data_IF_305269599622
#
_entry.id   IF_305269599622
#
_cell.length_a   1.000
_cell.length_b   1.000
_cell.length_c   1.000
_cell.angle_alpha   90.00
_cell.angle_beta   90.00
_cell.angle_gamma   90.00
#
_symmetry.space_group_name_H-M   'P 1'
#
loop_
_entity.id
_entity.type
_entity.pdbx_description
1 polymer ?
#
# COMPACT_ATOMS: atom_id res chain seq x y z
N UNK A 1 -35.44 -8.95 12.27
CA UNK A 1 -34.55 -9.65 12.36
C UNK A 1 -33.97 -9.54 11.08
N UNK A 2 -32.83 -8.36 10.83
CA UNK A 2 -32.38 -7.99 9.33
C UNK A 2 -31.48 -8.94 9.85
N UNK A 3 -30.93 -10.10 9.20
CA UNK A 3 -29.56 -10.62 8.88
C UNK A 3 -28.45 -9.84 8.32
N UNK A 4 -27.39 -9.10 9.17
CA UNK A 4 -26.19 -8.15 8.84
C UNK A 4 -25.14 -9.60 8.22
N UNK A 5 -25.86 -9.37 6.93
CA UNK A 5 -24.78 -9.83 5.84
C UNK A 5 -23.56 -9.85 6.88
N UNK A 6 -22.96 -10.85 6.74
CA UNK A 6 -21.17 -10.60 7.35
C UNK A 6 -20.23 -9.97 5.99
N UNK A 7 -20.26 -8.74 6.09
CA UNK A 7 -19.25 -7.66 4.98
C UNK A 7 -18.15 -8.35 5.48
N UNK A 8 -17.40 -9.50 4.23
CA UNK A 8 -15.95 -9.90 4.93
C UNK A 8 -15.38 -8.52 4.12
N UNK A 9 -14.43 -8.09 5.06
CA UNK A 9 -13.45 -6.81 4.62
C UNK A 9 -12.78 -7.83 4.10
N UNK A 10 -12.97 -7.74 2.33
CA UNK A 10 -12.35 -8.41 1.72
C UNK A 10 -11.55 -6.85 1.30
N UNK A 11 -10.37 -6.73 0.75
CA UNK A 11 -9.26 -5.36 0.50
C UNK A 11 -9.84 -5.17 -0.70
N UNK A 12 -10.87 -6.23 -1.26
CA UNK A 12 -11.73 -5.84 -2.69
C UNK A 12 -11.95 -4.34 -3.44
N UNK A 13 -11.82 -3.30 -2.36
CA UNK A 13 -12.31 -1.98 -2.70
C UNK A 13 -11.22 -1.08 -3.04
N UNK A 14 -9.81 -1.53 -3.27
CA UNK A 14 -8.73 -0.59 -3.29
C UNK A 14 -9.11 -0.90 -4.81
N UNK A 15 -9.09 0.43 -5.28
CA UNK A 15 -9.09 0.69 -7.00
C UNK A 15 -8.08 0.34 -7.72
N UNK A 16 -6.62 -0.11 -6.92
CA UNK A 16 -5.51 -0.63 -7.79
C UNK A 16 -4.98 -2.07 -7.61
N UNK A 17 -5.98 -3.19 -7.84
CA UNK A 17 -5.52 -4.66 -7.52
C UNK A 17 -4.23 -4.94 -8.22
N UNK A 18 -3.47 -6.10 -8.30
CA UNK A 18 -2.38 -6.24 -8.91
C UNK A 18 -3.15 -7.16 -10.62
N UNK A 19 -2.50 -6.66 -11.74
CA UNK A 19 -3.29 -7.29 -12.67
C UNK A 19 -2.78 -8.55 -12.58
N UNK A 20 -3.90 -9.50 -12.90
CA UNK A 20 -3.80 -10.99 -13.22
C UNK A 20 -5.03 -11.42 -13.86
N UNK A 21 -4.87 -12.63 -14.35
CA UNK A 21 -5.69 -13.64 -14.88
C UNK A 21 -7.07 -13.88 -14.46
N UNK A 22 -7.90 -13.74 -15.18
CA UNK A 22 -9.40 -14.05 -15.14
C UNK A 22 -9.59 -15.48 -14.47
N UNK A 23 -10.32 -16.04 -13.71
CA UNK A 23 -10.40 -17.14 -13.13
C UNK A 23 -9.55 -17.88 -13.23
N UNK A 24 -8.18 -17.52 -12.22
CA UNK A 24 -7.29 -18.30 -11.48
C UNK A 24 -7.66 -17.41 -10.34
N UNK A 25 -6.94 -18.35 -9.29
CA UNK A 25 -6.84 -18.59 -7.99
C UNK A 25 -5.83 -18.89 -7.42
N UNK A 26 -4.95 -19.61 -7.98
CA UNK A 26 -3.76 -20.08 -7.38
C UNK A 26 -2.62 -19.44 -8.40
N UNK A 27 -1.41 -19.27 -7.52
CA UNK A 27 -0.38 -18.76 -8.12
C UNK A 27 1.31 -19.16 -7.26
N UNK A 28 1.96 -19.60 -8.25
CA UNK A 28 3.30 -19.65 -7.68
C UNK A 28 4.17 -18.06 -6.90
N UNK A 29 4.78 -18.44 -6.22
CA UNK A 29 6.36 -17.32 -5.96
C UNK A 29 6.52 -16.17 -7.16
N UNK A 30 6.98 -17.21 -8.09
CA UNK A 30 7.79 -16.56 -9.00
C UNK A 30 6.38 -15.86 -9.80
N UNK A 31 5.45 -16.21 -9.88
CA UNK A 31 3.95 -15.38 -10.85
C UNK A 31 3.64 -14.27 -9.84
N UNK A 32 3.54 -14.47 -8.54
CA UNK A 32 3.16 -13.29 -7.43
C UNK A 32 4.71 -12.10 -7.91
N UNK A 33 6.09 -13.16 -7.79
CA UNK A 33 7.29 -11.83 -8.27
C UNK A 33 6.81 -10.90 -9.23
N UNK A 34 6.22 -11.33 -10.26
CA UNK A 34 6.06 -11.21 -11.71
C UNK A 34 4.83 -9.93 -11.42
N UNK A 35 3.64 -10.59 -10.39
CA UNK A 35 2.98 -9.48 -10.55
C UNK A 35 3.08 -8.33 -9.74
N UNK A 36 3.72 -8.38 -9.17
CA UNK A 36 3.98 -7.77 -7.29
C UNK A 36 5.24 -6.46 -7.87
N UNK A 37 6.06 -7.03 -8.35
CA UNK A 37 7.25 -6.46 -8.30
C UNK A 37 8.21 -6.50 -7.31
N UNK A 38 7.88 -7.25 -6.27
CA UNK A 38 8.17 -7.89 -5.03
C UNK A 38 9.41 -8.75 -5.24
N UNK A 39 10.53 -8.92 -4.80
CA UNK A 39 11.69 -9.92 -4.77
C UNK A 39 11.02 -11.33 -3.62
N UNK A 40 10.96 -12.39 -3.95
CA UNK A 40 10.86 -13.89 -3.69
C UNK A 40 11.29 -13.85 -2.15
N UNK A 41 12.80 -13.05 -2.12
CA UNK A 41 12.82 -12.74 -0.10
C UNK A 41 12.11 -12.24 0.45
N UNK A 42 11.62 -10.68 -0.14
CA UNK A 42 10.32 -10.16 0.50
C UNK A 42 9.27 -10.80 0.98
N UNK A 43 8.67 -11.39 -0.47
CA UNK A 43 8.03 -12.45 0.20
C UNK A 43 7.82 -13.47 1.32
N UNK A 44 8.74 -13.89 1.14
CA UNK A 44 8.91 -15.06 2.53
C UNK A 44 9.19 -14.32 3.60
N UNK A 45 9.95 -13.06 3.45
CA UNK A 45 9.99 -12.14 4.88
C UNK A 45 8.88 -11.94 5.30
N UNK A 46 7.76 -10.95 4.28
CA UNK A 46 6.59 -10.80 5.14
C UNK A 46 5.99 -12.32 5.93
N UNK A 47 6.02 -13.25 4.93
CA UNK A 47 5.66 -14.75 5.48
C UNK A 47 5.96 -14.89 7.05
N UNK A 48 7.19 -14.53 7.35
CA UNK A 48 8.23 -15.06 8.44
C UNK A 48 7.29 -13.67 9.46
N UNK A 49 7.46 -12.88 9.44
CA UNK A 49 7.32 -11.63 10.13
C UNK A 49 5.55 -11.89 10.83
N UNK A 50 4.44 -12.59 9.92
CA UNK A 50 3.91 -12.50 10.38
C UNK A 50 2.53 -10.95 9.47
N UNK A 51 3.34 -10.87 8.34
CA UNK A 51 2.45 -10.03 7.55
C UNK A 51 1.65 -10.97 6.50
N UNK A 52 2.36 -12.15 6.44
CA UNK A 52 1.59 -12.46 5.18
C UNK A 52 1.92 -14.31 5.95
N UNK A 53 0.61 -14.30 7.08
CA UNK A 53 0.86 -15.63 7.50
C UNK A 53 -0.01 -16.89 7.27
N UNK A 54 -1.19 -16.80 5.94
CA UNK A 54 -1.96 -18.09 5.44
C UNK A 54 -1.34 -18.11 4.33
N UNK A 55 -0.35 -18.00 3.42
CA UNK A 55 0.21 -18.83 2.59
C UNK A 55 -0.02 -20.50 2.15
N UNK A 56 -1.46 -20.45 1.45
CA UNK A 56 -1.21 -22.08 1.26
C UNK A 56 -0.26 -22.77 0.45
N UNK A 57 -0.05 -23.96 0.85
CA UNK A 57 0.99 -24.85 0.46
C UNK A 57 0.44 -25.97 -0.18
N UNK A 58 1.21 -26.29 -1.35
CA UNK A 58 0.04 -27.34 -2.07
C UNK A 58 1.00 -28.66 -1.69
N UNK A 59 1.03 -29.95 -2.00
CA UNK A 59 1.03 -31.10 -1.49
C UNK A 59 2.65 -32.03 -1.35
N UNK A 60 3.13 -30.98 -2.32
CA UNK A 60 4.58 -31.14 -2.42
C UNK A 60 5.66 -29.78 -1.56
N UNK A 61 4.39 -29.10 -0.64
CA UNK A 61 5.68 -27.81 0.05
C UNK A 61 5.24 -26.76 -0.64
N UNK A 62 5.20 -26.45 -1.74
CA UNK A 62 5.46 -25.15 -2.51
C UNK A 62 4.37 -24.15 -2.02
N UNK A 63 4.88 -23.14 -2.09
CA UNK A 63 3.94 -21.91 -1.62
C UNK A 63 2.49 -21.67 -2.84
N UNK A 64 1.43 -21.53 -2.40
CA UNK A 64 0.65 -21.56 -3.42
C UNK A 64 -0.51 -20.04 -2.78
N UNK A 65 -0.59 -18.83 -3.81
CA UNK A 65 -0.53 -17.50 -3.23
C UNK A 65 -2.12 -17.49 -3.53
N UNK A 66 -3.14 -17.18 -3.04
CA UNK A 66 -4.58 -16.84 -3.64
C UNK A 66 -4.44 -15.34 -4.46
N UNK A 67 -5.79 -15.04 -5.11
CA UNK A 67 -6.41 -13.95 -5.11
C UNK A 67 -6.30 -12.59 -3.99
N UNK A 68 -6.81 -13.61 -3.07
CA UNK A 68 -6.72 -12.44 -1.98
C UNK A 68 -5.63 -11.90 -1.07
N UNK A 69 -4.37 -12.68 -1.52
CA UNK A 69 -3.16 -12.73 -0.90
C UNK A 69 -2.35 -11.36 -2.08
N UNK A 70 -2.58 -11.86 -2.81
CA UNK A 70 -2.80 -10.56 -4.10
C UNK A 70 -3.15 -9.02 -3.95
N UNK A 71 -4.40 -9.05 -3.41
CA UNK A 71 -5.35 -7.93 -2.87
C UNK A 71 -4.20 -7.33 -1.40
N UNK A 72 -4.14 -8.49 -0.81
CA UNK A 72 -3.45 -7.91 0.41
C UNK A 72 -2.20 -7.09 0.38
N UNK A 73 -1.32 -7.92 -0.66
CA UNK A 73 -0.08 -7.28 -1.10
C UNK A 73 -0.29 -5.91 -1.47
N UNK A 74 -1.45 -5.41 -2.78
CA UNK A 74 -1.31 -4.27 -2.94
C UNK A 74 -1.35 -3.29 -2.26
N UNK A 75 -2.63 -3.85 -1.06
CA UNK A 75 -2.60 -2.85 -0.02
C UNK A 75 -1.50 -2.64 1.08
N UNK A 76 -0.51 -3.56 1.27
CA UNK A 76 0.61 -3.69 2.33
C UNK A 76 1.28 -2.53 0.95
N UNK A 77 1.50 -2.68 0.10
CA UNK A 77 2.21 -1.65 -0.35
C UNK A 77 1.75 -0.32 -0.73
N UNK A 78 0.26 -0.40 -0.92
CA UNK A 78 -0.29 1.37 0.03
C UNK A 78 0.24 1.88 0.88
N UNK A 79 0.14 1.00 2.41
CA UNK A 79 0.62 1.24 3.18
C UNK A 79 2.57 1.50 4.07
N UNK A 80 3.08 0.66 2.86
CA UNK A 80 4.50 1.25 2.79
C UNK A 80 4.44 2.43 1.96
N UNK A 81 3.96 3.11 1.10
CA UNK A 81 4.29 4.59 0.85
C UNK A 81 3.80 5.50 1.73
N UNK A 82 2.94 5.25 2.81
CA UNK A 82 2.46 6.28 3.93
C UNK A 82 3.57 6.15 4.53
N UNK A 83 4.82 5.86 5.09
CA UNK A 83 5.69 5.05 5.63
C UNK A 83 5.21 4.32 7.01
N UNK A 84 4.24 3.63 7.09
CA UNK A 84 3.96 3.20 8.39
C UNK A 84 4.70 1.94 8.94
N UNK A 85 4.74 2.12 10.30
CA UNK A 85 6.25 1.00 10.66
C UNK A 85 5.40 -0.11 10.02
N UNK A 86 6.70 -1.43 10.17
CA UNK A 86 5.95 -2.71 9.57
C UNK A 86 6.08 -3.53 10.79
N UNK A 87 6.18 -2.82 12.09
CA UNK A 87 5.34 -3.19 13.41
C UNK A 87 3.75 -3.23 13.45
N UNK A 88 3.57 -1.70 12.65
CA UNK A 88 2.36 -1.72 12.58
C UNK A 88 1.59 -2.19 11.81
N UNK A 89 1.90 -2.61 10.20
CA UNK A 89 1.86 -2.90 9.75
C UNK A 89 1.12 -4.49 9.52
N UNK A 90 2.23 -5.54 10.64
CA UNK A 90 2.14 -7.00 11.38
C UNK A 90 0.71 -6.65 12.20
N UNK A 91 0.73 -5.73 12.81
CA UNK A 91 -0.39 -5.32 13.72
C UNK A 91 -1.75 -5.34 13.44
N UNK A 92 -1.60 -4.53 12.23
CA UNK A 92 -2.92 -4.34 11.50
C UNK A 92 -3.66 -5.96 10.92
N UNK A 93 -2.10 -6.80 10.50
CA UNK A 93 -2.44 -7.95 9.82
C UNK A 93 -3.01 -9.04 11.27
N UNK A 94 -2.54 -8.74 11.91
CA UNK A 94 -3.33 -9.58 13.63
C UNK A 94 -4.55 -9.08 13.82
N UNK A 95 -4.85 -7.95 13.74
CA UNK A 95 -6.27 -7.37 14.03
C UNK A 95 -7.51 -7.86 13.22
N UNK A 96 -6.89 -8.70 11.80
CA UNK A 96 -7.62 -8.75 10.53
C UNK A 96 -7.90 -10.34 11.09
N UNK A 97 -6.79 -10.91 11.27
CA UNK A 97 -7.10 -12.50 11.71
C UNK A 97 -7.97 -13.05 13.07
N UNK A 98 -7.77 -11.86 14.27
CA UNK A 98 -8.54 -12.01 15.26
C UNK A 98 -10.13 -11.56 14.54
N UNK A 99 -10.35 -10.80 13.77
CA UNK A 99 -11.84 -10.90 13.27
C UNK A 99 -12.95 -9.83 13.57
N UNK A 100 -13.32 -9.65 13.22
CA UNK A 100 -14.25 -8.15 12.91
C UNK A 100 -14.41 -7.59 14.72
N UNK A 101 -14.49 -8.15 15.89
CA UNK A 101 -14.51 -7.57 17.04
C UNK A 101 -13.81 -6.35 17.22
N UNK A 102 -12.82 -6.47 16.05
CA UNK A 102 -10.91 -5.63 16.06
C UNK A 102 -11.39 -4.52 14.81
N UNK A 103 -12.32 -3.94 14.83
CA UNK A 103 -12.76 -2.80 13.55
C UNK A 103 -12.41 -1.50 13.82
N UNK A 104 -12.60 -1.20 15.51
CA UNK A 104 -12.24 0.10 16.06
C UNK A 104 -10.52 -0.29 15.98
N UNK A 105 -9.96 -1.55 16.83
CA UNK A 105 -8.58 -0.96 17.02
C UNK A 105 -7.80 -0.65 15.04
N UNK A 106 -8.50 -1.18 14.13
CA UNK A 106 -8.18 -1.43 12.85
C UNK A 106 -8.39 0.20 12.52
N UNK A 107 -9.24 0.65 12.20
CA UNK A 107 -9.54 1.91 12.16
C UNK A 107 -8.66 2.93 12.45
N UNK A 108 -8.18 3.11 13.82
CA UNK A 108 -7.63 3.83 14.86
C UNK A 108 -6.13 3.68 14.61
N UNK A 109 -5.54 2.53 13.90
CA UNK A 109 -4.21 2.58 13.20
C UNK A 109 -4.26 2.98 11.82
N UNK A 110 -5.33 3.06 10.87
CA UNK A 110 -5.78 3.58 9.86
C UNK A 110 -5.89 5.57 9.92
N UNK A 111 -6.58 5.77 11.10
CA UNK A 111 -6.57 7.43 11.19
C UNK A 111 -5.33 7.49 11.46
N UNK A 112 -4.49 7.21 12.30
CA UNK A 112 -3.11 7.50 12.56
C UNK A 112 -2.22 7.60 11.67
N UNK A 113 -2.26 6.96 10.62
CA UNK A 113 -1.78 6.91 9.22
C UNK A 113 -2.24 7.72 8.50
N UNK A 114 -3.33 7.85 8.39
CA UNK A 114 -4.08 9.19 7.39
C UNK A 114 -3.48 10.55 8.08
N UNK A 115 -3.37 10.43 9.54
CA UNK A 115 -2.86 12.33 10.11
C UNK A 115 -1.71 12.18 9.23
N UNK A 116 -0.91 11.09 9.88
CA UNK A 116 0.68 11.40 9.62
C UNK A 116 0.74 12.06 7.94
N UNK A 117 -0.27 11.01 6.72
CA UNK A 117 0.24 10.98 5.57
C UNK A 117 -0.29 12.93 5.56
N UNK A 118 -1.42 13.44 6.06
CA UNK A 118 -1.91 14.85 5.38
C UNK A 118 -0.83 15.46 6.10
N UNK A 119 0.12 15.66 7.18
CA UNK A 119 0.65 16.43 7.44
C UNK A 119 1.97 16.28 6.72
N UNK A 120 2.27 15.52 6.20
CA UNK A 120 3.15 15.08 5.05
C UNK A 120 2.73 15.92 3.90
N UNK A 121 1.87 15.64 3.55
CA UNK A 121 1.06 16.33 2.46
C UNK A 121 1.08 17.75 2.45
N UNK A 122 0.97 18.72 3.90
CA UNK A 122 0.83 19.64 4.10
C UNK A 122 2.02 20.42 4.22
N UNK A 123 3.36 19.85 4.62
CA UNK A 123 4.38 20.18 4.23
C UNK A 123 5.08 20.09 3.07
N UNK A 124 4.71 19.40 2.17
CA UNK A 124 5.75 19.14 1.07
C UNK A 124 4.70 20.53 0.02
N UNK A 125 3.25 20.38 0.74
CA UNK A 125 2.99 22.03 -0.54
C UNK A 125 2.87 23.25 -0.04
N UNK A 126 3.63 23.42 1.33
CA UNK A 126 4.76 24.24 2.02
C UNK A 126 5.78 24.23 1.25
N UNK A 127 6.19 23.54 0.67
CA UNK A 127 7.98 23.27 0.04
C UNK A 127 7.88 23.74 -1.42
N UNK A 128 6.69 22.99 -1.58
CA UNK A 128 6.06 23.38 -3.37
C UNK A 128 5.86 24.76 -3.34
N UNK A 129 5.61 25.39 -2.37
CA UNK A 129 5.08 26.98 -2.54
C UNK A 129 6.44 28.02 -2.55
N UNK A 130 7.90 27.23 -1.83
CA UNK A 130 9.19 28.04 -1.54
C UNK A 130 9.50 27.75 -3.17
N UNK A 131 9.49 26.45 -3.73
CA UNK A 131 10.47 26.35 -4.98
C UNK A 131 9.33 27.04 -6.23
N UNK A 132 8.19 27.26 -6.12
CA UNK A 132 7.48 28.19 -6.94
C UNK A 132 7.90 29.52 -7.05
N UNK A 133 7.97 30.39 -6.16
CA UNK A 133 8.72 31.60 -5.94
C UNK A 133 10.00 31.48 -6.19
N UNK A 134 11.20 30.57 -6.22
CA UNK A 134 12.07 30.98 -6.29
C UNK A 134 12.21 30.64 -8.07
N UNK A 135 11.20 29.37 -8.80
CA UNK A 135 11.68 29.43 -9.79
C UNK A 135 10.92 30.67 -11.08
N UNK A 136 9.66 31.30 -10.20
CA UNK A 136 8.85 32.63 -10.47
C UNK A 136 10.12 33.86 -10.79
N UNK A 137 10.78 33.82 -9.49
CA UNK A 137 11.97 35.15 -9.31
C UNK A 137 13.10 34.72 -10.42
N UNK A 138 13.74 33.67 -10.69
CA UNK A 138 14.20 33.01 -11.52
C UNK A 138 14.10 33.30 -12.73
N UNK A 139 13.29 33.17 -13.67
CA UNK A 139 12.36 33.30 -14.44
C UNK A 139 12.18 35.04 -14.77
N UNK A 140 11.71 35.87 -13.99
CA UNK A 140 11.99 37.25 -13.92
C UNK A 140 13.13 37.54 -14.40
N UNK A 141 14.24 37.21 -13.74
CA UNK A 141 15.20 38.21 -13.85
C UNK A 141 16.30 37.39 -14.75
N UNK A 142 15.85 36.09 -15.42
CA UNK A 142 16.20 35.87 -16.99
C UNK A 142 15.71 36.90 -17.94
N UNK A 143 14.19 36.92 -18.07
CA UNK A 143 13.73 38.06 -18.69
C UNK A 143 14.10 39.44 -18.72
N UNK A 144 14.77 40.05 -17.28
CA UNK A 144 15.32 41.22 -17.59
C UNK A 144 16.52 41.23 -17.92
N UNK A 145 17.44 40.47 -18.18
CA UNK A 145 18.78 39.78 -18.30
C UNK A 145 18.78 39.90 -19.98
N UNK A 146 17.95 39.93 -20.55
CA UNK A 146 17.98 38.85 -22.09
C UNK A 146 17.92 40.47 -22.92
N UNK A 147 18.93 40.51 -23.59
CA UNK A 147 19.20 41.94 -24.33
C UNK A 147 17.98 42.27 -25.34
N UNK A 148 17.25 43.20 -25.85
CA UNK A 148 16.11 44.03 -26.50
C UNK A 148 16.27 43.25 -27.65
N UNK A 149 16.26 42.46 -28.15
CA UNK A 149 16.60 42.21 -30.18
C UNK A 149 16.11 43.28 -30.88
N UNK A 150 16.72 44.09 -31.09
CA UNK A 150 15.97 45.20 -32.04
C UNK A 150 16.22 44.00 -33.47
#
# INVERSE_FOLDING_TARGET
MESISARTDTCASAPEAHPRPEGQDHYTISEVVAFTGLTAHTLRWYERIGLMPHVDRSHTGQRRFRNRDLDWLAFVGKLRLTGMPVADMVRYAELLREGDHTFAERQELLEATRRDVRTRIAELQGTLAVLDFKIDFYGGARAASEPERV
#
